data_IF_323489766774
#
_entry.id   IF_323489766774
#
_cell.length_a   1.000
_cell.length_b   1.000
_cell.length_c   1.000
_cell.angle_alpha   90.00
_cell.angle_beta   90.00
_cell.angle_gamma   90.00
#
_symmetry.space_group_name_H-M   'P 1'
#
loop_
_entity.id
_entity.type
_entity.pdbx_description
1 polymer ?
#
# COMPACT_ATOMS: atom_id res chain seq x y z
N UNK A 1 -16.88 -20.44 15.91
CA UNK A 1 -15.78 -19.95 17.06
C UNK A 1 -14.78 -19.54 16.36
N UNK A 2 -13.81 -20.69 15.51
CA UNK A 2 -12.66 -20.67 15.36
C UNK A 2 -12.18 -19.92 14.17
N UNK A 3 -13.47 -19.81 13.03
CA UNK A 3 -13.03 -19.17 11.77
C UNK A 3 -13.25 -17.68 11.73
N UNK A 4 -14.45 -17.34 12.37
CA UNK A 4 -14.31 -15.31 12.74
C UNK A 4 -13.35 -15.03 13.29
N UNK A 5 -12.75 -16.11 14.12
CA UNK A 5 -11.41 -15.36 14.95
C UNK A 5 -10.41 -15.52 14.15
N UNK A 6 -10.07 -16.28 13.29
CA UNK A 6 -9.17 -16.36 12.23
C UNK A 6 -8.71 -15.02 11.16
N UNK A 7 -10.33 -14.67 10.72
CA UNK A 7 -10.73 -13.50 9.90
C UNK A 7 -10.51 -12.04 10.46
N UNK A 8 -10.35 -11.69 11.86
CA UNK A 8 -10.59 -11.12 12.65
C UNK A 8 -8.75 -10.82 12.82
N UNK A 9 -7.97 -11.83 12.45
CA UNK A 9 -6.17 -11.75 12.99
C UNK A 9 -5.99 -11.61 11.55
N UNK A 10 -6.24 -11.87 10.62
CA UNK A 10 -5.86 -11.77 9.22
C UNK A 10 -5.91 -10.24 8.89
N UNK A 11 -7.24 -9.71 9.13
CA UNK A 11 -7.81 -8.65 8.99
C UNK A 11 -6.52 -7.02 9.82
N UNK A 12 -6.30 -7.71 10.88
CA UNK A 12 -5.40 -7.19 11.55
C UNK A 12 -4.43 -6.96 10.95
N UNK A 13 -3.67 -8.26 10.95
CA UNK A 13 -2.39 -8.05 10.70
C UNK A 13 -2.33 -7.22 9.58
N UNK A 14 -2.56 -7.28 8.45
CA UNK A 14 -2.55 -6.50 7.04
C UNK A 14 -2.30 -5.00 7.16
N UNK A 15 -3.26 -4.32 8.08
CA UNK A 15 -2.95 -3.19 8.02
C UNK A 15 -1.51 -2.44 9.11
N UNK A 16 -0.89 -3.61 9.74
CA UNK A 16 0.49 -3.49 10.28
C UNK A 16 1.39 -3.42 9.31
N UNK A 17 1.21 -4.40 8.65
CA UNK A 17 2.04 -4.74 7.34
C UNK A 17 2.22 -3.38 6.83
N UNK A 18 1.28 -2.90 6.17
CA UNK A 18 0.85 -1.50 5.39
C UNK A 18 1.65 -0.10 6.19
N UNK A 19 1.11 -0.62 7.69
CA UNK A 19 1.93 0.81 8.34
C UNK A 19 3.45 0.71 8.12
N UNK A 20 4.10 0.12 8.38
CA UNK A 20 5.69 -0.67 8.39
C UNK A 20 6.16 -0.20 6.60
N UNK A 21 5.59 -0.18 5.42
CA UNK A 21 5.63 -0.49 4.15
C UNK A 21 5.58 1.40 4.05
N UNK A 22 4.73 2.25 4.40
CA UNK A 22 4.25 3.15 4.53
C UNK A 22 5.51 4.00 4.97
N UNK A 23 5.78 3.69 6.11
CA UNK A 23 6.87 4.46 6.91
C UNK A 23 8.50 4.10 6.44
N UNK A 24 8.48 3.09 5.83
CA UNK A 24 9.80 2.88 4.62
C UNK A 24 9.98 3.84 3.47
N UNK A 25 8.32 3.65 3.04
CA UNK A 25 8.00 4.73 1.39
C UNK A 25 8.91 5.98 1.74
N UNK A 26 8.14 6.45 3.14
CA UNK A 26 8.28 7.72 3.63
C UNK A 26 9.82 8.29 4.15
N UNK A 27 10.30 7.61 4.63
CA UNK A 27 12.11 7.41 4.71
C UNK A 27 12.84 7.51 3.21
N UNK A 28 12.41 6.43 2.04
CA UNK A 28 12.73 6.43 1.26
C UNK A 28 12.47 7.90 0.63
N UNK A 29 11.21 8.28 -0.15
CA UNK A 29 10.95 9.69 -0.24
C UNK A 29 11.74 10.83 0.42
N UNK A 30 11.88 10.98 1.39
CA UNK A 30 12.68 11.79 1.38
C UNK A 30 14.31 11.86 1.44
N UNK A 31 14.83 10.47 0.90
CA UNK A 31 16.16 10.68 0.44
C UNK A 31 16.20 10.53 -1.14
N UNK A 32 15.08 10.56 -2.04
CA UNK A 32 15.25 10.40 -3.35
C UNK A 32 14.96 11.76 -3.54
N UNK A 33 14.36 12.96 -2.95
CA UNK A 33 13.76 13.86 -3.63
C UNK A 33 14.94 14.94 -3.14
N UNK A 34 15.54 15.83 -3.59
CA UNK A 34 16.30 16.68 -3.39
C UNK A 34 15.65 17.66 -2.46
N UNK A 35 16.00 18.43 -1.37
CA UNK A 35 15.38 19.39 -0.45
C UNK A 35 14.55 20.38 -1.17
N UNK A 36 14.93 20.98 -2.11
CA UNK A 36 13.51 21.94 -2.53
C UNK A 36 12.25 21.54 -3.05
N UNK A 37 12.01 19.94 -3.30
CA UNK A 37 10.78 19.23 -3.77
C UNK A 37 10.18 18.70 -2.63
N UNK A 38 10.82 18.36 -1.78
CA UNK A 38 10.79 17.46 -0.78
C UNK A 38 9.33 17.86 0.20
N UNK A 39 8.97 18.71 -0.10
CA UNK A 39 7.81 19.69 0.89
C UNK A 39 6.51 19.18 -0.08
N UNK A 40 6.81 19.14 -1.18
CA UNK A 40 5.60 18.99 -2.48
C UNK A 40 4.91 17.46 -2.51
N UNK A 41 6.50 16.76 -2.45
CA UNK A 41 6.39 15.49 -2.41
C UNK A 41 5.67 14.82 -1.74
N UNK A 42 6.05 14.99 -0.54
CA UNK A 42 5.28 14.51 1.04
C UNK A 42 3.57 14.83 0.85
N UNK A 43 3.46 16.14 0.49
CA UNK A 43 2.22 16.76 0.53
C UNK A 43 1.44 16.21 -0.50
N UNK A 44 1.92 15.85 -1.54
CA UNK A 44 0.98 15.18 -2.77
C UNK A 44 0.83 13.72 -2.37
N UNK A 45 1.73 13.04 -1.69
CA UNK A 45 1.44 11.82 -0.72
C UNK A 45 0.00 11.77 0.12
N UNK A 46 0.13 12.10 0.74
CA UNK A 46 -0.80 12.91 1.76
C UNK A 46 -2.26 12.89 1.18
N UNK A 47 -2.19 13.75 0.33
CA UNK A 47 -3.35 14.22 -0.65
C UNK A 47 -3.90 12.87 -1.30
N UNK A 48 -2.86 12.04 -2.20
CA UNK A 48 -3.39 10.60 -2.00
C UNK A 48 -3.95 9.95 -0.95
N UNK A 49 -3.28 9.88 -0.16
CA UNK A 49 -3.75 9.35 0.74
C UNK A 49 -5.08 9.53 1.74
N UNK A 50 -5.94 10.86 1.64
CA UNK A 50 -6.45 11.41 1.87
C UNK A 50 -7.87 11.38 1.04
N UNK A 51 -7.39 11.71 -0.20
CA UNK A 51 -8.53 11.24 -1.67
C UNK A 51 -8.61 9.37 -1.67
N UNK A 52 -7.77 8.70 -1.43
CA UNK A 52 -7.90 7.56 -1.26
C UNK A 52 -8.92 6.94 -0.57
N UNK A 53 -8.56 7.55 1.04
CA UNK A 53 -9.74 7.17 2.44
C UNK A 53 -10.90 7.62 1.58
N UNK A 54 -10.82 9.07 0.89
CA UNK A 54 -12.06 9.67 1.15
C UNK A 54 -13.48 8.50 -0.38
N UNK A 55 -12.75 8.74 -1.36
CA UNK A 55 -13.46 8.02 -2.62
C UNK A 55 -13.62 6.72 -2.07
N UNK A 56 -12.20 5.71 -1.47
CA UNK A 56 -12.62 4.46 -0.79
C UNK A 56 -13.90 4.37 0.35
N UNK A 57 -13.89 5.35 1.02
CA UNK A 57 -15.57 4.84 2.02
C UNK A 57 -16.75 5.41 1.30
N UNK A 58 -16.20 6.44 0.21
CA UNK A 58 -17.80 6.79 -0.65
C UNK A 58 -17.89 5.36 -1.66
N UNK A 59 -16.68 4.83 -2.24
CA UNK A 59 -17.35 3.51 -3.50
C UNK A 59 -17.43 2.10 -2.55
N UNK A 60 -16.88 1.64 -1.20
CA UNK A 60 -17.16 0.91 -0.33
C UNK A 60 -18.43 0.94 0.03
N UNK A 61 -19.28 2.29 0.83
CA UNK A 61 -20.47 2.17 0.66
C UNK A 61 -21.30 1.82 -0.23
N UNK A 62 -21.36 2.21 -1.38
CA UNK A 62 -21.57 1.91 -2.96
C UNK A 62 -21.75 0.35 -3.00
N UNK A 63 -20.41 0.07 -3.13
CA UNK A 63 -20.26 -1.54 -3.35
C UNK A 63 -20.85 -2.44 -2.69
N UNK A 64 -20.89 -2.58 -0.86
CA UNK A 64 -21.47 -3.20 -0.30
C UNK A 64 -23.18 -3.58 -0.25
N UNK A 65 -23.32 -2.60 -1.02
CA UNK A 65 -25.05 -2.69 -0.77
C UNK A 65 -25.60 -3.59 -2.18
N UNK A 66 -24.80 -3.99 -3.13
CA UNK A 66 -25.01 -4.78 -4.43
C UNK A 66 -24.62 -5.96 -4.08
N UNK A 67 -23.35 -6.16 -4.23
CA UNK A 67 -22.28 -7.16 -4.07
C UNK A 67 -21.25 -7.39 -2.93
N UNK A 68 -21.52 -8.00 -1.98
CA UNK A 68 -20.11 -8.21 -0.98
C UNK A 68 -19.34 -9.33 -1.29
N UNK A 69 -19.24 -9.90 -1.99
CA UNK A 69 -18.04 -11.03 -2.52
C UNK A 69 -17.20 -10.24 -3.67
N UNK A 70 -17.91 -9.19 -4.49
CA UNK A 70 -17.10 -8.63 -5.10
C UNK A 70 -16.18 -7.88 -4.72
N UNK A 71 -16.53 -6.91 -3.97
CA UNK A 71 -15.69 -6.03 -2.74
C UNK A 71 -14.84 -6.93 -2.57
N UNK A 72 -14.97 -8.11 -1.76
CA UNK A 72 -13.94 -8.63 -0.63
C UNK A 72 -12.74 -9.54 -2.18
N UNK A 73 -13.13 -9.66 -3.33
CA UNK A 73 -12.51 -10.16 -4.02
C UNK A 73 -11.26 -9.05 -4.86
N UNK A 74 -12.01 -8.03 -4.88
CA UNK A 74 -11.00 -6.64 -5.32
C UNK A 74 -10.31 -6.56 -4.51
N UNK A 75 -10.71 -6.01 -3.09
CA UNK A 75 -9.65 -6.15 -2.11
C UNK A 75 -8.35 -7.01 -1.96
N UNK A 76 -8.59 -8.28 -1.98
CA UNK A 76 -7.56 -9.06 -2.42
C UNK A 76 -6.82 -9.24 -3.60
N UNK A 77 -7.54 -8.72 -4.60
CA UNK A 77 -6.62 -8.89 -6.08
C UNK A 77 -6.25 -7.17 -6.05
N UNK A 78 -5.98 -6.30 -5.60
CA UNK A 78 -5.47 -4.83 -6.01
C UNK A 78 -4.33 -5.30 -4.56
N UNK A 79 -4.48 -5.99 -3.45
CA UNK A 79 -3.43 -6.63 -2.32
C UNK A 79 -2.50 -7.18 -3.04
N UNK A 80 -2.78 -8.67 -4.02
CA UNK A 80 -2.03 -9.41 -4.98
C UNK A 80 -1.24 -8.22 -6.08
N UNK A 81 -2.16 -7.91 -6.69
CA UNK A 81 -1.25 -6.80 -7.76
C UNK A 81 -0.47 -5.31 -7.15
N UNK A 82 -0.47 -5.20 -6.33
CA UNK A 82 0.75 -4.65 -5.17
C UNK A 82 1.82 -5.21 -4.65
N UNK A 83 1.82 -6.81 -4.71
CA UNK A 83 2.78 -7.42 -4.31
C UNK A 83 3.48 -8.27 -5.83
N UNK A 84 2.54 -8.86 -6.83
CA UNK A 84 3.58 -8.56 -8.00
C UNK A 84 4.33 -7.50 -8.79
N UNK A 85 3.39 -6.19 -8.49
CA UNK A 85 3.97 -5.18 -9.35
C UNK A 85 5.92 -4.67 -8.93
N UNK A 86 6.21 -4.97 -7.93
CA UNK A 86 7.80 -4.88 -7.19
C UNK A 86 8.32 -6.12 -8.31
N UNK A 87 7.78 -7.37 -8.19
CA UNK A 87 8.43 -8.78 -8.76
C UNK A 87 8.63 -8.82 -10.12
N UNK A 88 7.42 -7.92 -10.69
CA UNK A 88 7.44 -7.85 -12.11
C UNK A 88 8.60 -6.87 -12.96
N UNK A 89 8.64 -6.08 -11.54
CA UNK A 89 9.93 -4.88 -12.29
C UNK A 89 10.80 -5.72 -11.98
N UNK A 90 11.29 -6.25 -10.55
CA UNK A 90 12.94 -6.90 -10.34
C UNK A 90 12.85 -8.43 -11.24
N UNK A 91 11.89 -8.41 -11.93
CA UNK A 91 12.00 -9.45 -13.10
C UNK A 91 12.30 -8.85 -14.36
N UNK A 92 12.25 -7.84 -14.77
CA UNK A 92 12.42 -7.18 -16.20
C UNK A 92 13.55 -6.76 -16.24
N UNK A 93 14.33 -6.46 -15.33
CA UNK A 93 16.04 -6.23 -14.81
C UNK A 93 16.54 -7.43 -14.83
N UNK A 94 17.53 -7.95 -15.80
CA UNK A 94 18.15 -9.12 -15.44
C UNK A 94 19.49 -8.54 -15.31
N UNK A 95 19.69 -7.51 -14.07
CA UNK A 95 20.43 -7.02 -13.21
C UNK A 95 20.03 -6.59 -11.39
N UNK A 96 21.10 -7.24 -10.66
CA UNK A 96 20.10 -6.85 -9.47
C UNK A 96 20.00 -5.24 -9.24
N UNK A 97 18.62 -4.97 -9.52
CA UNK A 97 18.19 -3.36 -9.03
C UNK A 97 18.42 -3.44 -7.74
N UNK A 98 19.12 -2.84 -6.87
CA UNK A 98 19.84 -2.33 -5.92
C UNK A 98 18.31 -2.98 -4.62
N UNK A 99 18.87 -3.73 -3.62
CA UNK A 99 18.29 -3.95 -2.30
C UNK A 99 18.15 -2.16 -2.26
N UNK A 100 17.03 -2.08 -1.41
CA UNK A 100 17.21 -0.95 -0.51
C UNK A 100 18.54 -0.76 0.35
N UNK A 101 18.96 -0.33 0.31
CA UNK A 101 20.10 -0.05 0.60
C UNK A 101 20.16 0.63 2.26
N UNK A 102 20.49 0.14 2.90
CA UNK A 102 20.45 0.24 4.73
C UNK A 102 20.82 1.98 4.32
N UNK A 103 20.83 3.03 4.06
CA UNK A 103 21.51 4.36 3.79
C UNK A 103 21.15 4.71 5.09
N UNK A 104 22.64 4.65 5.29
CA UNK A 104 23.21 4.60 7.29
C UNK A 104 22.90 6.31 7.27
N UNK A 105 21.99 6.71 8.37
CA UNK A 105 22.81 7.88 9.08
C UNK A 105 22.60 6.78 10.40
#
# INVERSE_FOLDING_TARGET
>A
VPEETLVIIMFGAIPIIISISYNILTSLLVELFPTYIRAMAVSLVMVFGRLGSASGSKIFSWLIDSHCSLLFQLLAGLLICTAILPLCISLKDGKPEKPAEPLQT
#
